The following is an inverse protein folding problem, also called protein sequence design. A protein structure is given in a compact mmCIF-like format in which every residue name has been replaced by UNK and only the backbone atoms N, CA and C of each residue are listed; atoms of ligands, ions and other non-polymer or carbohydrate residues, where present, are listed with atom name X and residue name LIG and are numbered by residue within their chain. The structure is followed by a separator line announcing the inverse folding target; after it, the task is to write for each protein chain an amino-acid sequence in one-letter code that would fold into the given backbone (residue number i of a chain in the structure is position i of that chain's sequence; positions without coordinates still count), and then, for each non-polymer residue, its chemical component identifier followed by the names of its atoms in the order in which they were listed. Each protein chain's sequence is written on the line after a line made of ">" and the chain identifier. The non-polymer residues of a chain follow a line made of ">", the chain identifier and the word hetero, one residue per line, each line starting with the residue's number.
data_IF_409609945125
#
_entry.id   IF_409609945125
#
_cell.length_a   1.000
_cell.length_b   1.000
_cell.length_c   1.000
_cell.angle_alpha   90.00
_cell.angle_beta   90.00
_cell.angle_gamma   90.00
#
_symmetry.space_group_name_H-M   'P 1'
#
loop_
_entity.id
_entity.type
_entity.pdbx_description
1 polymer ?
#
# COMPACT_ATOMS: atom_id res chain seq x y z
N UNK A 1 34.86 -21.59 2.41
CA UNK A 1 33.90 -21.09 2.54
C UNK A 1 33.27 -20.47 1.39
N UNK A 2 32.45 -20.92 0.96
CA UNK A 2 31.63 -20.65 -0.32
C UNK A 2 31.55 -19.18 -0.08
N UNK A 3 31.66 -18.17 -0.55
CA UNK A 3 30.94 -16.94 -0.45
C UNK A 3 29.57 -17.33 -1.38
N UNK A 4 28.51 -16.75 -0.56
CA UNK A 4 26.89 -16.79 -0.91
C UNK A 4 27.09 -15.46 -2.13
N UNK A 5 27.39 -15.72 -3.63
CA UNK A 5 27.02 -15.00 -4.21
C UNK A 5 25.82 -14.45 -4.43
N UNK A 6 25.72 -12.86 -4.53
CA UNK A 6 24.33 -12.32 -4.40
C UNK A 6 23.62 -12.95 -5.84
N UNK A 7 22.54 -13.66 -5.77
CA UNK A 7 21.49 -14.42 -6.18
C UNK A 7 20.76 -13.36 -7.03
N UNK A 8 20.66 -12.61 -8.44
CA UNK A 8 19.92 -11.91 -9.14
C UNK A 8 18.80 -12.81 -10.08
N UNK A 9 17.28 -12.56 -9.60
CA UNK A 9 16.23 -13.47 -10.33
C UNK A 9 15.89 -12.41 -11.16
N UNK A 10 15.77 -12.26 -12.44
CA UNK A 10 15.05 -11.60 -13.56
C UNK A 10 13.05 -11.93 -13.30
N UNK A 11 12.18 -11.36 -12.23
CA UNK A 11 10.88 -12.01 -12.66
C UNK A 11 10.19 -11.85 -13.76
N UNK A 12 10.40 -12.38 -14.57
CA UNK A 12 9.76 -12.53 -16.18
C UNK A 12 7.96 -12.54 -16.39
N UNK A 13 8.01 -11.49 -16.78
CA UNK A 13 6.03 -11.40 -17.08
C UNK A 13 5.35 -10.07 -17.20
N UNK A 14 6.83 -8.99 -17.07
CA UNK A 14 5.90 -7.60 -16.60
C UNK A 14 5.73 -7.48 -18.14
N UNK A 15 4.53 -7.23 -18.93
CA UNK A 15 3.88 -7.02 -19.70
C UNK A 15 4.03 -5.02 -19.90
N UNK A 16 4.23 -4.25 -18.61
CA UNK A 16 4.22 -2.50 -18.30
C UNK A 16 5.48 -2.30 -17.59
N UNK A 17 5.78 -1.24 -17.48
CA UNK A 17 6.91 -0.74 -16.44
C UNK A 17 6.28 -1.13 -15.05
N UNK A 18 6.99 -1.62 -14.16
CA UNK A 18 6.82 -1.82 -12.45
C UNK A 18 6.83 -0.20 -12.25
N UNK A 19 5.92 0.46 -11.42
CA UNK A 19 5.58 1.33 -10.89
C UNK A 19 6.19 1.83 -9.50
N UNK A 20 6.25 0.87 -8.70
CA UNK A 20 6.41 0.38 -7.17
C UNK A 20 6.74 -1.28 -6.81
N UNK A 21 7.87 -1.68 -5.82
CA UNK A 21 7.99 -2.54 -5.28
C UNK A 21 7.87 -2.87 -3.50
N UNK A 22 7.62 -3.96 -3.18
CA UNK A 22 7.59 -3.67 -1.83
C UNK A 22 7.60 -4.77 -1.04
N UNK A 23 8.10 -5.05 -0.40
CA UNK A 23 8.08 -6.71 0.21
C UNK A 23 7.43 -6.75 1.74
N UNK A 24 7.03 -7.96 2.24
CA UNK A 24 6.25 -8.26 3.30
C UNK A 24 7.62 -7.83 4.71
N UNK A 25 6.91 -7.43 5.86
CA UNK A 25 7.78 -7.42 6.62
C UNK A 25 8.87 -8.57 7.32
N UNK A 26 7.48 -9.76 7.51
CA UNK A 26 8.72 -11.39 7.41
C UNK A 26 9.18 -11.52 6.43
N UNK A 27 9.71 -11.31 5.16
CA UNK A 27 9.72 -11.02 3.66
C UNK A 27 9.72 -12.37 3.05
N UNK A 28 8.38 -12.92 3.56
CA UNK A 28 7.98 -13.81 2.63
C UNK A 28 7.04 -13.53 1.59
N UNK A 29 7.09 -12.41 0.70
CA UNK A 29 6.39 -11.88 0.24
C UNK A 29 7.06 -10.95 -0.84
N UNK A 30 7.20 -10.18 -2.07
CA UNK A 30 7.58 -9.83 -2.83
C UNK A 30 6.31 -9.03 -3.86
N UNK A 31 5.72 -7.63 -3.71
CA UNK A 31 5.09 -7.39 -4.51
C UNK A 31 4.99 -6.79 -5.61
N UNK A 32 4.79 -6.40 -6.91
CA UNK A 32 4.99 -5.64 -7.59
C UNK A 32 3.94 -4.78 -8.18
N UNK A 33 3.61 -3.66 -8.32
CA UNK A 33 2.92 -2.71 -8.92
C UNK A 33 2.87 -2.32 -10.71
N UNK A 34 1.70 -2.32 -11.29
CA UNK A 34 2.23 -2.54 -12.92
C UNK A 34 1.28 -1.19 -13.44
N UNK A 35 1.69 -0.80 -14.73
CA UNK A 35 0.98 0.54 -15.34
C UNK A 35 -0.13 -0.56 -15.97
N UNK A 36 -0.18 -1.73 -16.05
CA UNK A 36 -1.36 -2.81 -16.81
C UNK A 36 -2.32 -2.96 -16.19
N UNK A 37 -2.29 -2.19 -14.68
CA UNK A 37 -3.52 -2.25 -13.66
C UNK A 37 -3.08 -3.58 -12.74
N UNK A 38 -2.33 -4.25 -12.88
CA UNK A 38 -1.89 -5.52 -11.96
C UNK A 38 -1.38 -5.50 -10.92
N UNK A 39 -1.17 -5.98 -9.44
CA UNK A 39 -0.49 -5.95 -8.73
C UNK A 39 -0.17 -7.53 -8.92
N UNK A 40 1.26 -8.11 -8.88
CA UNK A 40 1.77 -8.95 -8.42
C UNK A 40 2.57 -9.38 -7.63
N UNK A 41 1.75 -10.47 -7.00
CA UNK A 41 2.77 -10.84 -5.67
C UNK A 41 3.60 -12.21 -6.04
N UNK A 42 4.85 -12.70 -5.34
CA UNK A 42 5.67 -13.53 -5.57
C UNK A 42 6.15 -14.20 -3.93
N UNK A 43 5.84 -15.75 -3.73
CA UNK A 43 6.44 -15.71 -2.47
C UNK A 43 8.31 -15.71 -2.57
N UNK A 44 8.83 -15.26 -2.10
CA UNK A 44 10.57 -15.11 -2.04
C UNK A 44 11.00 -15.92 -1.95
N UNK A 45 10.58 -17.55 -1.38
CA UNK A 45 11.37 -18.48 -1.11
C UNK A 45 11.64 -19.33 -3.40
N UNK A 46 10.47 -18.88 -4.00
CA UNK A 46 10.10 -19.34 -5.19
C UNK A 46 9.71 -18.18 -6.34
N UNK A 47 10.89 -18.07 -6.57
CA UNK A 47 10.91 -16.91 -7.44
C UNK A 47 10.77 -17.44 -9.24
N UNK A 48 10.75 -18.82 -9.45
CA UNK A 48 10.33 -19.87 -10.67
C UNK A 48 8.85 -20.07 -10.56
N UNK A 49 8.24 -19.96 -9.59
CA UNK A 49 6.88 -20.43 -9.98
C UNK A 49 6.02 -18.99 -10.23
N UNK A 50 5.29 -18.99 -10.95
CA UNK A 50 4.51 -18.01 -11.46
C UNK A 50 3.94 -16.83 -10.50
N UNK A 51 3.62 -15.71 -10.93
CA UNK A 51 2.80 -14.91 -9.98
C UNK A 51 1.49 -15.03 -9.47
N UNK A 52 1.36 -14.47 -7.98
CA UNK A 52 -0.04 -14.25 -7.84
C UNK A 52 -0.43 -12.85 -8.54
N UNK A 53 -1.79 -12.93 -9.33
CA UNK A 53 -2.42 -11.95 -10.04
C UNK A 53 -3.56 -11.45 -9.34
N UNK A 54 -3.02 -9.73 -8.14
CA UNK A 54 -4.12 -9.64 -8.23
C UNK A 54 -4.95 -9.03 -8.87
N UNK A 55 -5.88 -8.69 -9.67
CA UNK A 55 -6.45 -8.14 -10.37
C UNK A 55 -7.93 -7.43 -9.40
N UNK A 56 -8.36 -5.92 -10.21
CA UNK A 56 -9.37 -5.94 -9.56
C UNK A 56 -9.68 -3.87 -9.95
N UNK A 57 -8.09 -3.40 -10.16
CA UNK A 57 -7.84 -1.87 -10.44
C UNK A 57 -8.05 -1.67 -12.04
N UNK A 58 -9.20 -0.76 -12.01
CA UNK A 58 -9.40 0.07 -13.70
C UNK A 58 -8.39 1.37 -14.05
N UNK A 59 -7.36 1.18 -13.34
CA UNK A 59 -6.22 1.89 -14.05
C UNK A 59 -4.56 1.62 -13.09
N UNK A 60 -3.86 2.19 -13.59
CA UNK A 60 -2.35 2.19 -13.02
C UNK A 60 -2.65 1.80 -11.80
N UNK A 61 -1.71 0.98 -11.31
CA UNK A 61 -1.67 1.26 -9.84
C UNK A 61 -0.01 1.94 -9.77
N UNK A 62 -0.07 3.30 -8.94
CA UNK A 62 0.41 4.04 -8.61
C UNK A 62 1.47 3.99 -7.04
N UNK A 63 0.67 3.21 -6.06
CA UNK A 63 1.25 3.03 -4.79
C UNK A 63 0.78 1.46 -4.37
N UNK A 64 1.57 1.63 -3.42
CA UNK A 64 1.67 -0.10 -2.87
C UNK A 64 2.01 -0.52 -1.52
N UNK A 65 1.57 -0.72 -0.08
CA UNK A 65 2.13 -1.26 1.06
C UNK A 65 1.85 -2.31 1.43
N UNK A 66 2.52 -2.71 2.28
CA UNK A 66 2.16 -4.09 3.31
C UNK A 66 1.67 -3.51 5.14
N UNK A 67 0.96 -4.06 4.95
CA UNK A 67 0.67 -3.34 6.48
C UNK A 67 2.19 -4.28 7.64
N UNK A 68 2.19 -3.68 8.51
CA UNK A 68 3.20 -4.78 9.39
C UNK A 68 3.52 -5.46 9.93
N UNK A 69 1.91 -6.08 10.38
CA UNK A 69 1.31 -7.65 10.91
C UNK A 69 1.43 -8.51 9.71
N UNK A 70 1.78 -8.64 8.13
CA UNK A 70 1.61 -8.49 7.29
C UNK A 70 0.24 -9.01 6.42
N UNK A 71 -0.75 -9.01 7.37
CA UNK A 71 -2.19 -9.19 6.89
C UNK A 71 -2.57 -8.48 5.50
N UNK A 72 -2.18 -7.08 5.74
CA UNK A 72 -2.32 -6.88 4.43
C UNK A 72 -2.17 -6.24 3.42
N UNK A 73 -2.10 -6.28 1.95
CA UNK A 73 -1.53 -5.46 1.28
C UNK A 73 -2.33 -3.96 0.88
N UNK A 74 -1.90 -3.02 0.81
CA UNK A 74 -2.73 -1.76 -0.16
C UNK A 74 -2.46 -1.32 -1.01
N UNK A 75 -2.87 -1.53 -2.16
CA UNK A 75 -2.80 -0.88 -3.55
C UNK A 75 -3.86 0.31 -3.91
N UNK A 76 -2.98 1.40 -4.33
CA UNK A 76 -3.54 2.91 -4.77
C UNK A 76 -3.71 2.94 -6.39
N UNK A 77 -4.44 3.57 -6.70
CA UNK A 77 -4.71 3.48 -8.14
C UNK A 77 -5.18 4.99 -8.96
N UNK A 78 -4.81 5.03 -10.27
CA UNK A 78 -5.41 6.08 -11.29
C UNK A 78 -6.92 6.01 -11.24
N UNK A 79 -7.50 4.91 -10.54
CA UNK A 79 -8.97 4.58 -10.87
C UNK A 79 -9.81 5.01 -9.53
N UNK A 80 -8.67 6.06 -9.23
CA UNK A 80 -9.27 7.00 -7.81
C UNK A 80 -9.73 5.89 -6.64
N UNK A 81 -9.24 4.55 -6.45
CA UNK A 81 -9.69 3.57 -5.42
C UNK A 81 -8.27 3.07 -4.69
N UNK A 82 -8.20 2.38 -3.16
CA UNK A 82 -7.61 1.89 -2.70
C UNK A 82 -8.03 0.58 -2.42
N UNK A 83 -7.65 -0.93 -2.80
CA UNK A 83 -7.71 -2.22 -2.80
C UNK A 83 -7.43 -3.02 -1.60
N UNK A 84 -7.28 -3.09 -0.87
CA UNK A 84 -7.03 -3.86 0.86
C UNK A 84 -6.99 -5.21 0.59
N UNK A 85 -5.77 -6.41 0.16
CA UNK A 85 -5.48 -7.28 -0.51
C UNK A 85 -5.61 -8.26 1.11
N UNK A 86 -6.38 -9.59 1.17
CA UNK A 86 -5.97 -10.10 2.44
C UNK A 86 -4.36 -11.10 2.13
N UNK A 87 -3.76 -11.19 2.47
CA UNK A 87 -2.92 -11.77 2.67
C UNK A 87 -2.66 -13.39 2.86
N UNK A 88 -3.73 -13.82 3.46
CA UNK A 88 -4.19 -15.06 3.93
C UNK A 88 -5.09 -15.94 2.88
N UNK A 89 -6.06 -14.98 2.00
CA UNK A 89 -6.89 -15.85 1.10
C UNK A 89 -6.83 -14.48 0.27
N UNK A 90 -5.46 -14.20 -1.01
CA UNK A 90 -5.24 -13.64 -1.93
C UNK A 90 -6.39 -14.01 -3.48
N UNK A 91 -7.22 -15.20 -2.88
CA UNK A 91 -8.25 -15.75 -3.73
C UNK A 91 -9.29 -15.45 -4.14
N UNK A 92 -9.40 -14.00 -2.64
CA UNK A 92 -11.02 -13.02 -2.56
C UNK A 92 -10.78 -11.59 -3.53
N UNK A 93 -11.81 -11.23 -3.57
CA UNK A 93 -11.97 -9.72 -3.65
C UNK A 93 -11.47 -8.93 -2.92
N UNK A 94 -10.68 -8.00 -2.91
CA UNK A 94 -10.22 -6.73 -1.99
C UNK A 94 -11.39 -6.09 -1.70
N UNK A 95 -11.03 -5.65 -0.32
CA UNK A 95 -11.83 -4.54 -0.28
C UNK A 95 -11.65 -3.24 -0.72
N UNK A 96 -12.80 -2.73 -1.20
CA UNK A 96 -12.20 -1.65 -2.34
C UNK A 96 -12.57 -0.25 -1.17
N UNK A 97 -11.80 0.56 -1.13
CA UNK A 97 -12.04 1.44 -0.48
C UNK A 97 -11.80 3.17 -1.40
N UNK A 98 -12.73 3.92 -1.42
CA UNK A 98 -13.69 4.70 -2.07
C UNK A 98 -13.79 5.93 -1.18
N UNK A 99 -13.32 7.41 -2.28
CA UNK A 99 -14.22 8.53 -1.72
C UNK A 99 -13.09 9.07 -1.97
N UNK A 100 -11.84 8.99 -2.45
CA UNK A 100 -11.12 10.36 -3.21
C UNK A 100 -11.45 10.56 -5.11
N UNK A 101 -11.39 11.29 -5.04
CA UNK A 101 -11.65 12.38 -6.29
C UNK A 101 -10.45 12.31 -7.28
N UNK A 102 -9.64 11.71 -7.13
CA UNK A 102 -8.45 11.95 -7.82
C UNK A 102 -7.76 10.48 -7.98
N UNK A 103 -6.43 10.36 -8.74
CA UNK A 103 -5.75 9.03 -8.32
C UNK A 103 -4.73 9.15 -7.06
N UNK A 104 -4.75 7.94 -6.63
CA UNK A 104 -4.35 8.23 -5.56
C UNK A 104 -2.43 8.06 -5.59
N UNK A 105 -2.01 9.02 -5.20
CA UNK A 105 -0.41 9.08 -5.40
C UNK A 105 0.19 8.38 -4.07
N UNK A 106 -0.10 7.73 -2.90
CA UNK A 106 0.51 6.75 -2.04
C UNK A 106 -0.05 6.78 -0.86
N UNK A 107 -0.09 5.40 -0.25
CA UNK A 107 -0.93 5.11 0.99
C UNK A 107 0.73 4.16 1.79
N UNK A 108 0.44 4.36 3.04
CA UNK A 108 1.23 3.66 4.12
C UNK A 108 0.19 3.32 5.38
N UNK A 109 0.63 2.32 5.64
CA UNK A 109 0.30 1.77 6.62
C UNK A 109 1.00 2.33 8.42
N UNK A 110 -0.19 2.45 8.84
CA UNK A 110 0.47 2.72 10.47
C UNK A 110 1.30 1.28 10.95
N UNK A 111 2.12 1.68 11.99
CA UNK A 111 2.95 0.18 12.35
C UNK A 111 1.97 -0.52 13.59
N UNK A 112 0.60 -0.63 13.83
CA UNK A 112 -0.41 -1.26 14.58
C UNK A 112 -0.90 -1.93 13.60
N UNK A 113 -0.43 -1.54 11.99
CA UNK A 113 -1.39 -1.97 11.11
C UNK A 113 -3.29 -2.10 10.82
N UNK A 114 -3.49 -0.73 12.10
CA UNK A 114 -4.69 -0.51 11.86
C UNK A 114 -5.61 0.68 11.24
N UNK A 115 -4.75 1.61 10.66
CA UNK A 115 -4.88 2.55 9.99
C UNK A 115 -3.95 2.45 9.13
N UNK A 116 -4.68 2.57 7.96
CA UNK A 116 -4.14 3.09 6.50
C UNK A 116 -4.36 4.65 6.15
N UNK A 117 -3.56 5.45 5.98
CA UNK A 117 -3.14 6.51 5.53
C UNK A 117 -3.19 6.96 3.75
N UNK A 118 -3.88 7.64 2.82
CA UNK A 118 -3.46 7.72 1.48
C UNK A 118 -3.26 9.51 1.56
N UNK A 119 -2.43 9.18 0.11
CA UNK A 119 -3.02 10.57 -0.69
C UNK A 119 -3.05 10.85 -1.51
N UNK A 120 -3.71 11.45 -2.00
CA UNK A 120 -4.39 11.75 -3.66
C UNK A 120 -4.18 12.98 -4.07
N UNK A 121 -3.93 13.19 -5.23
CA UNK A 121 -3.63 14.26 -6.44
C UNK A 121 -4.83 14.89 -6.22
N UNK A 122 -6.21 14.58 -5.60
CA UNK A 122 -7.65 15.55 -5.42
C UNK A 122 -6.81 16.82 -4.02
N UNK A 123 -5.39 16.64 -3.89
CA UNK A 123 -4.58 17.50 -2.50
C UNK A 123 -5.22 17.40 -1.25
N UNK A 124 -6.15 15.90 -1.10
CA UNK A 124 -6.71 14.98 0.04
C UNK A 124 -6.15 14.38 0.54
N UNK A 125 -5.67 14.30 2.05
CA UNK A 125 -4.91 12.86 2.95
C UNK A 125 -6.43 12.22 3.59
N UNK A 126 -6.91 10.51 3.51
CA UNK A 126 -7.84 10.23 3.80
C UNK A 126 -7.07 9.52 4.57
N UNK A 127 -7.74 9.27 5.69
CA UNK A 127 -7.58 7.88 7.37
C UNK A 127 -8.09 6.54 6.85
N UNK A 128 -7.97 6.02 7.33
CA UNK A 128 -8.92 4.35 6.90
C UNK A 128 -8.58 3.78 8.39
N UNK A 129 -9.69 2.82 8.80
CA UNK A 129 -9.61 2.41 10.15
C UNK A 129 -9.65 0.69 8.99
N UNK A 130 -8.76 0.05 9.42
CA UNK A 130 -8.82 -1.16 8.55
C UNK A 130 -9.03 -2.60 9.15
N UNK A 131 -9.41 -2.58 10.59
CA UNK A 131 -9.93 -3.23 11.49
C UNK A 131 -11.53 -3.19 11.15
N UNK A 132 -11.80 -2.08 11.05
CA UNK A 132 -13.38 -2.09 10.30
C UNK A 132 -13.16 -1.46 8.55
N UNK A 133 -13.15 -1.72 7.45
CA UNK A 133 -13.17 -1.86 6.66
C UNK A 133 -14.54 -1.01 5.82
N UNK A 134 -15.69 -1.25 6.47
CA UNK A 134 -16.60 -1.07 6.22
C UNK A 134 -17.28 0.61 6.65
N UNK A 135 -16.09 0.89 7.67
CA UNK A 135 -16.08 2.79 7.76
C UNK A 135 -15.27 3.70 7.66
N UNK A 136 -15.75 3.96 6.10
CA UNK A 136 -14.63 4.04 4.91
C UNK A 136 -13.49 5.10 5.09
N UNK A 137 -13.99 6.21 5.59
CA UNK A 137 -13.06 7.66 5.95
C UNK A 137 -13.86 7.90 7.31
N UNK A 138 -12.59 8.48 8.30
CA UNK A 138 -12.66 9.07 9.77
C UNK A 138 -12.11 10.11 9.79
N UNK A 139 -11.09 10.16 8.80
CA UNK A 139 -10.77 11.83 8.41
C UNK A 139 -10.35 12.19 7.06
N UNK A 140 -10.74 13.38 6.59
CA UNK A 140 -10.03 13.87 5.43
C UNK A 140 -9.32 15.77 5.62
N UNK A 141 -8.09 15.86 4.94
CA UNK A 141 -7.89 16.78 5.43
C UNK A 141 -7.05 17.32 3.86
N UNK A 142 -7.21 19.00 3.67
CA UNK A 142 -6.41 19.69 2.22
C UNK A 142 -5.07 20.17 2.71
N UNK A 143 -4.19 19.36 2.06
CA UNK A 143 -2.75 19.31 1.85
C UNK A 143 -2.26 21.00 2.04
N UNK A 144 -2.72 21.48 0.57
CA UNK A 144 -2.24 22.91 0.26
C UNK A 144 -2.56 23.70 1.30
N UNK A 145 -3.80 23.54 2.04
CA UNK A 145 -3.65 24.81 3.55
C UNK A 145 -2.71 24.84 4.67
N UNK A 146 -1.92 23.41 4.62
CA UNK A 146 -1.18 22.99 6.19
C UNK A 146 0.33 23.49 5.58
N UNK A 147 0.48 24.17 4.66
CA UNK A 147 2.07 24.91 3.82
C UNK A 147 3.05 23.91 5.55
N UNK A 148 3.15 23.24 5.92
CA UNK A 148 4.12 22.94 7.23
C UNK A 148 4.42 20.99 6.85
N UNK A 149 3.58 20.38 6.00
CA UNK A 149 3.34 18.93 5.74
C UNK A 149 3.86 18.39 4.38
N UNK A 150 4.30 18.88 3.92
CA UNK A 150 4.92 18.84 2.21
C UNK A 150 6.61 17.91 2.38
N UNK A 151 6.65 18.18 3.77
CA UNK A 151 8.58 16.96 3.96
C UNK A 151 8.25 16.14 5.08
N UNK A 152 7.15 16.22 5.64
CA UNK A 152 6.70 14.86 6.75
C UNK A 152 6.26 13.67 5.72
N UNK A 153 7.04 12.73 6.08
CA UNK A 153 6.46 11.38 5.38
C UNK A 153 5.11 11.34 6.16
N UNK A 154 4.30 10.76 5.73
CA UNK A 154 3.08 10.32 6.28
C UNK A 154 3.12 9.30 7.46
N UNK A 155 4.28 8.53 7.38
CA UNK A 155 4.77 7.72 8.85
C UNK A 155 4.80 8.54 9.78
N UNK A 156 5.78 9.47 9.84
CA UNK A 156 5.66 10.63 10.76
C UNK A 156 5.01 10.98 11.02
N UNK A 157 3.81 11.68 10.35
CA UNK A 157 2.53 12.29 11.34
C UNK A 157 1.79 11.57 11.83
N UNK A 158 1.78 10.17 11.23
CA UNK A 158 0.68 9.36 12.10
C UNK A 158 1.55 8.91 13.47
N UNK A 159 3.29 8.74 13.50
CA UNK A 159 3.74 8.74 14.78
C UNK A 159 3.82 9.78 15.75
N UNK A 160 3.48 11.25 14.86
CA UNK A 160 3.54 12.39 15.80
C UNK A 160 2.48 12.21 16.76
N UNK A 161 1.17 12.00 16.00
CA UNK A 161 -0.60 11.86 16.55
C UNK A 161 -0.09 10.59 17.84
N UNK A 162 0.15 9.80 17.81
CA UNK A 162 0.50 8.79 18.72
C UNK A 162 1.08 8.84 20.11
N UNK A 163 2.24 9.85 19.80
CA UNK A 163 2.59 11.05 20.80
C UNK A 163 1.99 12.09 21.44
N UNK A 164 0.98 12.52 20.86
CA UNK A 164 0.21 13.97 21.20
C UNK A 164 -0.93 13.68 21.84
N UNK A 165 -1.17 12.21 22.18
CA UNK A 165 -2.03 11.46 23.17
C UNK A 165 -1.49 11.26 24.68
N UNK A 166 -0.59 11.40 24.42
CA UNK A 166 0.18 11.38 25.59
C UNK A 166 0.33 12.63 26.39
N UNK A 167 0.03 13.59 25.94
CA UNK A 167 -0.12 14.82 26.65
C UNK A 167 -1.61 16.24 26.75
N UNK A 168 -1.95 15.45 27.59
CA UNK A 168 -3.15 16.67 28.10
C UNK A 168 -4.68 15.65 27.71
N UNK A 169 -5.26 16.11 29.04
CA UNK A 169 -5.29 16.24 30.11
C UNK A 169 -6.54 15.59 31.01
#
# INVERSE_FOLDING_TARGET
>A
MASDSPRAFALKGSDGPVVALTSSEDASWIAASFADTSVRIWPSSDFQSPPIFLNGHNGPVQAIAFSSDGRWLATGSMDKTIHLWNVANLDKPPLVLSGHEDSIASVVFSVDGRWLASRSSDNMLHLWDVADPSTAIIEQRNVEEDGLLAQMDIGFWLMLRRRLRGFGI
#
